data_IF_451613291613
#
_entry.id   IF_451613291613
#
_cell.length_a   1.000
_cell.length_b   1.000
_cell.length_c   1.000
_cell.angle_alpha   90.00
_cell.angle_beta   90.00
_cell.angle_gamma   90.00
#
_symmetry.space_group_name_H-M   'P 1'
#
loop_
_entity.id
_entity.type
_entity.pdbx_description
1 polymer ?
#
# COMPACT_ATOMS: atom_id res chain seq x y z
N UNK A 1 19.02 -6.25 -1.45
CA UNK A 1 18.51 -5.52 -2.75
C UNK A 1 17.12 -4.47 -2.54
N UNK A 2 17.15 -3.38 -2.65
CA UNK A 2 16.17 -2.67 -2.23
C UNK A 2 14.57 -3.10 -3.65
N UNK A 3 13.38 -2.60 -3.40
CA UNK A 3 12.42 -2.92 -4.55
C UNK A 3 11.44 -1.90 -4.01
N UNK A 4 10.74 -1.37 -5.08
CA UNK A 4 9.33 -0.88 -5.55
C UNK A 4 8.45 -1.45 -5.09
N UNK A 5 7.70 -0.70 -4.06
CA UNK A 5 6.09 -1.09 -3.46
C UNK A 5 5.27 -0.29 -3.55
N UNK A 6 3.56 -0.30 -3.36
CA UNK A 6 2.66 0.34 -3.58
C UNK A 6 1.53 0.20 -1.99
N UNK A 7 1.35 1.08 -1.31
CA UNK A 7 0.38 0.87 -0.57
C UNK A 7 -0.89 1.67 -0.17
N UNK A 8 -1.96 1.49 -0.79
CA UNK A 8 -2.80 2.15 -1.16
C UNK A 8 -3.96 2.62 0.44
N UNK A 9 -4.34 3.49 0.03
CA UNK A 9 -4.96 4.27 1.50
C UNK A 9 -6.31 5.49 0.95
N UNK A 10 -7.14 5.69 1.29
CA UNK A 10 -7.86 6.73 1.06
C UNK A 10 -7.17 8.26 1.16
N UNK A 11 -7.81 8.98 -0.23
CA UNK A 11 -7.19 10.07 -0.16
C UNK A 11 -6.82 11.00 1.64
N UNK A 12 -7.73 10.58 2.39
CA UNK A 12 -7.69 11.44 3.65
C UNK A 12 -6.40 10.79 4.43
N UNK A 13 -6.62 9.35 4.53
CA UNK A 13 -5.51 8.90 5.37
C UNK A 13 -4.10 9.38 4.21
N UNK A 14 -4.38 9.41 2.99
CA UNK A 14 -2.81 9.51 2.71
C UNK A 14 -2.58 11.07 2.66
N UNK A 15 -3.35 12.08 2.92
CA UNK A 15 -2.82 13.60 3.19
C UNK A 15 -1.91 13.35 5.02
N UNK A 16 -2.34 12.36 5.90
CA UNK A 16 -2.10 11.94 6.74
C UNK A 16 -0.98 11.62 6.70
N UNK A 17 -0.54 10.27 5.98
CA UNK A 17 1.03 9.91 5.51
C UNK A 17 2.02 10.54 5.13
N UNK A 18 1.65 11.58 4.05
CA UNK A 18 2.54 12.88 3.51
C UNK A 18 2.62 13.42 4.59
N UNK A 19 1.74 14.08 5.21
CA UNK A 19 2.15 15.07 6.66
C UNK A 19 2.94 14.58 7.71
N UNK A 20 2.89 13.17 7.96
CA UNK A 20 3.75 12.15 9.03
C UNK A 20 4.97 11.99 8.67
N UNK A 21 4.72 11.67 7.00
CA UNK A 21 5.97 11.30 6.66
C UNK A 21 6.06 9.79 6.95
N UNK A 22 5.04 9.21 7.01
CA UNK A 22 5.24 7.62 7.61
C UNK A 22 4.18 7.22 7.41
N UNK A 23 4.11 5.76 6.45
CA UNK A 23 2.85 4.56 6.34
C UNK A 23 3.42 4.01 8.33
N UNK A 24 2.11 4.22 8.84
CA UNK A 24 2.35 3.24 10.09
C UNK A 24 1.37 2.04 9.81
N UNK A 25 1.85 1.07 10.68
CA UNK A 25 1.61 -0.41 10.65
C UNK A 25 0.04 -0.12 11.16
N UNK A 26 -0.48 -1.11 11.03
CA UNK A 26 -1.96 -1.90 11.18
C UNK A 26 -1.99 -2.41 12.46
N UNK A 27 -3.25 -2.47 13.11
CA UNK A 27 -3.54 -3.03 14.31
C UNK A 27 -2.76 -4.60 14.41
N UNK A 28 -2.90 -5.31 13.51
CA UNK A 28 -1.81 -6.44 13.23
C UNK A 28 -0.45 -6.55 13.44
N UNK A 29 0.36 -5.32 13.17
CA UNK A 29 1.66 -4.93 13.06
C UNK A 29 2.42 -4.28 11.69
N UNK A 30 1.50 -5.18 10.98
CA UNK A 30 1.92 -4.77 9.34
C UNK A 30 1.60 -3.97 8.55
N UNK A 31 2.24 -3.18 7.26
CA UNK A 31 1.83 -2.58 6.79
C UNK A 31 1.89 -3.34 4.96
N UNK A 32 0.23 -3.37 4.52
CA UNK A 32 0.37 -3.97 3.51
C UNK A 32 0.79 -3.03 2.18
N UNK A 33 1.02 -4.29 1.25
CA UNK A 33 1.58 -3.93 0.13
C UNK A 33 1.48 -4.74 -1.27
N UNK A 34 1.65 -3.78 -2.72
CA UNK A 34 1.33 -4.50 -3.52
C UNK A 34 2.52 -4.30 -4.61
N UNK A 35 3.00 -5.07 -5.64
CA UNK A 35 4.23 -4.61 -6.54
C UNK A 35 3.76 -3.51 -8.06
N UNK A 36 2.63 -3.28 -7.86
CA UNK A 36 1.59 -2.67 -8.69
C UNK A 36 0.75 -1.78 -8.04
N UNK A 37 0.67 -0.85 -8.44
CA UNK A 37 -0.03 0.74 -7.46
C UNK A 37 -1.96 0.02 -7.69
N UNK A 38 -2.38 -0.30 -8.84
CA UNK A 38 -3.24 -0.89 -9.26
C UNK A 38 -3.68 -1.91 -8.57
N UNK A 39 -2.77 -3.06 -8.60
CA UNK A 39 -2.88 -3.99 -7.07
C UNK A 39 -3.73 -3.54 -5.92
N UNK A 40 -2.68 -2.44 -5.00
CA UNK A 40 -2.88 -2.03 -4.36
C UNK A 40 -4.31 -1.19 -3.98
N UNK A 41 -4.95 -0.70 -5.22
CA UNK A 41 -5.96 0.18 -4.96
C UNK A 41 -7.42 -0.44 -4.70
N UNK A 42 -7.42 -2.34 -5.39
CA UNK A 42 -8.50 -2.81 -5.67
C UNK A 42 -8.57 -3.14 -4.13
N UNK A 43 -7.93 -3.20 -3.00
CA UNK A 43 -7.97 -3.62 -1.84
C UNK A 43 -8.63 -2.66 -1.00
N UNK A 44 -8.31 -1.38 -1.42
CA UNK A 44 -9.03 0.10 -0.83
C UNK A 44 -10.73 -0.12 -1.49
N UNK A 45 -10.91 0.20 -2.66
CA UNK A 45 -11.56 0.13 -3.52
C UNK A 45 -13.12 -1.08 -3.07
N UNK A 46 -12.55 -2.06 -2.81
CA UNK A 46 -13.74 -3.09 -2.65
C UNK A 46 -14.06 -3.31 -1.21
N UNK A 47 -13.67 -2.71 -0.44
CA UNK A 47 -14.58 -2.04 0.59
C UNK A 47 -15.56 -0.90 0.52
N UNK A 48 -15.57 -0.16 -0.36
CA UNK A 48 -16.74 0.99 -0.70
C UNK A 48 -15.96 2.17 -0.95
N UNK A 49 -15.28 1.64 -1.24
CA UNK A 49 -13.93 3.33 -1.54
C UNK A 49 -14.17 3.44 -3.01
N UNK A 50 -14.82 4.89 -3.30
CA UNK A 50 -14.45 5.48 -4.69
C UNK A 50 -13.72 6.02 -4.83
N UNK A 51 -12.66 6.29 -4.03
CA UNK A 51 -11.21 7.20 -4.65
C UNK A 51 -10.43 6.76 -3.76
N UNK A 52 -9.22 6.34 -4.34
CA UNK A 52 -8.26 5.60 -4.00
C UNK A 52 -6.84 6.16 -3.96
N UNK A 53 -6.11 6.19 -3.14
CA UNK A 53 -4.54 6.98 -3.27
C UNK A 53 -3.29 5.99 -3.12
N UNK A 54 -2.74 5.95 -3.67
CA UNK A 54 -1.80 4.99 -3.69
C UNK A 54 -0.13 5.44 -3.76
N UNK A 55 0.47 4.82 -2.68
CA UNK A 55 1.96 5.74 -2.70
C UNK A 55 2.90 5.03 -2.90
N UNK A 56 3.90 5.17 -3.36
CA UNK A 56 5.31 4.57 -3.87
C UNK A 56 5.92 4.27 -2.62
N UNK A 57 6.27 3.19 -2.50
CA UNK A 57 7.59 3.42 -0.66
C UNK A 57 8.94 2.10 -1.36
N UNK A 58 9.67 2.32 -1.29
CA UNK A 58 10.89 1.20 -1.43
C UNK A 58 11.76 0.51 -0.59
N UNK A 59 11.61 -0.59 -0.59
CA UNK A 59 11.94 -1.39 0.91
C UNK A 59 13.17 -2.56 0.57
N UNK A 60 13.65 -2.90 1.89
CA UNK A 60 14.71 -4.10 1.59
C UNK A 60 13.60 -5.16 0.88
N UNK A 61 14.32 -5.84 0.35
CA UNK A 61 13.14 -6.98 -0.28
C UNK A 61 13.20 -8.20 0.95
N UNK A 62 14.13 -8.38 1.29
CA UNK A 62 14.69 -9.48 2.04
C UNK A 62 13.69 -9.32 3.92
N UNK A 63 13.06 -8.35 4.10
CA UNK A 63 12.39 -7.79 5.11
C UNK A 63 10.56 -7.66 4.65
N UNK A 64 10.81 -7.99 3.61
CA UNK A 64 9.15 -7.94 2.75
C UNK A 64 8.84 -9.36 2.89
N UNK A 65 7.29 -9.46 3.29
CA UNK A 65 7.00 -11.04 2.99
C UNK A 65 5.90 -11.29 2.43
N UNK A 66 5.16 -12.32 1.44
CA UNK A 66 4.29 -12.67 0.80
C UNK A 66 3.06 -12.83 2.00
N UNK A 67 1.93 -11.95 1.48
CA UNK A 67 0.45 -12.08 2.45
C UNK A 67 0.04 -13.18 1.44
N UNK A 68 -1.07 -14.44 2.44
CA UNK A 68 -1.79 -14.82 1.61
C UNK A 68 -2.90 -14.29 2.09
N UNK A 69 -3.26 -13.29 2.89
CA UNK A 69 -4.77 -12.60 3.43
C UNK A 69 -5.80 -12.71 2.35
N UNK A 70 -5.94 -13.04 0.98
CA UNK A 70 -6.85 -12.74 0.18
C UNK A 70 -6.39 -13.72 -0.89
N UNK A 71 -7.79 -14.15 -2.03
CA UNK A 71 -7.81 -15.33 -3.32
C UNK A 71 -7.17 -14.19 -4.10
N UNK A 72 -6.28 -14.70 -4.65
CA UNK A 72 -5.33 -14.32 -5.91
C UNK A 72 -5.88 -14.52 -7.15
N UNK A 73 -6.77 -15.72 -7.18
CA UNK A 73 -7.73 -16.37 -8.26
C UNK A 73 -9.25 -14.74 -8.36
N UNK A 74 -9.51 -14.25 -6.86
CA UNK A 74 -10.09 -12.98 -7.14
C UNK A 74 -9.34 -11.70 -7.89
N UNK A 75 -8.58 -11.37 -6.79
CA UNK A 75 -7.67 -10.06 -7.45
C UNK A 75 -6.84 -10.17 -8.35
N UNK A 76 -6.65 -11.38 -9.00
CA UNK A 76 -5.45 -11.68 -9.66
C UNK A 76 -3.88 -11.07 -9.55
N UNK A 77 -3.72 -10.42 -8.14
CA UNK A 77 -2.61 -10.04 -7.84
C UNK A 77 -1.68 -10.90 -6.09
N UNK A 78 -0.21 -10.85 -6.01
CA UNK A 78 0.18 -11.23 -5.10
C UNK A 78 0.14 -9.77 -4.20
N UNK A 79 0.09 -10.08 -2.48
CA UNK A 79 -0.27 -8.72 -1.96
C UNK A 79 1.29 -8.79 -0.62
N UNK A 80 1.90 -8.01 -0.42
CA UNK A 80 2.93 -8.41 0.63
C UNK A 80 2.87 -7.98 1.99
N UNK A 81 3.64 -8.21 2.67
CA UNK A 81 3.52 -6.95 4.34
C UNK A 81 4.86 -6.65 4.34
N UNK A 82 4.80 -5.91 5.19
CA UNK A 82 5.89 -5.47 6.18
C UNK A 82 5.90 -4.97 7.59
N UNK A 83 6.59 -5.84 8.37
CA UNK A 83 6.34 -5.39 9.95
C UNK A 83 6.90 -4.33 10.88
N UNK A 84 6.76 -3.35 9.90
CA UNK A 84 7.55 -1.92 10.60
C UNK A 84 6.90 -0.91 9.78
N UNK A 85 6.92 0.19 10.43
CA UNK A 85 6.35 1.16 9.82
C UNK A 85 7.91 1.67 8.76
N UNK A 86 7.14 2.28 7.83
CA UNK A 86 7.30 2.92 6.78
C UNK A 86 7.74 4.42 6.71
N UNK A 87 9.19 4.57 6.68
CA UNK A 87 9.05 5.95 6.23
C UNK A 87 9.09 6.66 4.59
N UNK A 88 8.48 7.23 4.60
CA UNK A 88 8.03 7.39 3.06
C UNK A 88 9.16 8.94 3.28
N UNK A 89 9.14 9.29 1.32
CA UNK A 89 10.64 10.04 1.43
C UNK A 89 9.67 11.18 0.76
N UNK A 90 10.26 11.90 0.99
CA UNK A 90 9.73 13.21 0.42
C UNK A 90 9.13 13.50 -1.04
N UNK A 91 9.24 12.50 -1.90
CA UNK A 91 9.22 12.78 -3.37
C UNK A 91 8.83 11.75 -3.49
N UNK A 92 7.88 10.69 -2.36
CA UNK A 92 7.62 9.51 -3.15
C UNK A 92 6.29 9.85 -3.77
N UNK A 93 5.88 8.99 -5.22
CA UNK A 93 5.37 9.11 -6.27
C UNK A 93 3.37 8.69 -5.66
N UNK A 94 2.40 9.78 -5.55
CA UNK A 94 1.47 9.26 -5.19
C UNK A 94 0.15 8.55 -6.28
N UNK A 95 -0.46 8.38 -6.59
CA UNK A 95 -1.17 8.05 -7.65
C UNK A 95 -2.26 7.95 -7.05
N UNK A 96 -3.62 8.40 -7.68
CA UNK A 96 -4.87 8.63 -7.72
C UNK A 96 -6.29 7.59 -8.38
N UNK A 97 -6.76 7.02 -8.40
CA UNK A 97 -7.58 5.97 -8.66
C UNK A 97 -9.51 6.57 -8.17
N UNK A 98 -9.74 6.65 -9.20
CA UNK A 98 -11.94 6.60 -9.39
C UNK A 98 -12.07 4.84 -9.53
N UNK A 99 -12.99 5.05 -9.15
CA UNK A 99 -13.79 4.09 -9.21
C UNK A 99 -15.71 3.85 -9.48
N UNK A 100 -15.63 4.76 -10.08
CA UNK A 100 -16.95 5.13 -10.13
C UNK A 100 -17.64 4.83 -11.89
#
# INVERSE_FOLDING_TARGET
MRKKYYHAATPETMKKIIADGVVKRGWDGCVYLCEKPQDAAKFVAIRGHDEVAVIEVILPANKVKESFDHSVQFFQCKAFMYEEDIKVRPNAEVVEYSFK
#
